data_IF_263328061676
#
_entry.id   IF_263328061676
#
_cell.length_a   1.000
_cell.length_b   1.000
_cell.length_c   1.000
_cell.angle_alpha   90.00
_cell.angle_beta   90.00
_cell.angle_gamma   90.00
#
_symmetry.space_group_name_H-M   'P 1'
#
loop_
_entity.id
_entity.type
_entity.pdbx_description
1 polymer ?
#
# COMPACT_ATOMS: atom_id res chain seq x y z
N UNK A 1 -12.96 17.25 9.54
CA UNK A 1 -12.60 16.27 9.12
C UNK A 1 -11.51 15.77 8.22
N UNK A 2 -10.55 15.87 8.82
CA UNK A 2 -9.51 15.13 7.84
C UNK A 2 -9.38 13.90 6.75
N UNK A 3 -9.44 14.21 5.63
CA UNK A 3 -9.59 13.08 4.81
C UNK A 3 -8.78 11.93 5.53
N UNK A 4 -9.66 10.60 5.40
CA UNK A 4 -8.67 9.62 4.97
C UNK A 4 -7.88 9.35 4.24
N UNK A 5 -6.79 10.23 4.17
CA UNK A 5 -5.50 10.40 2.98
C UNK A 5 -5.15 9.09 3.31
N UNK A 6 -5.73 8.69 1.67
CA UNK A 6 -5.54 6.90 1.30
C UNK A 6 -5.35 7.39 -0.16
N UNK A 7 -4.66 6.85 -0.88
CA UNK A 7 -3.79 6.02 -1.43
C UNK A 7 -2.72 6.44 -2.66
N UNK A 8 -2.02 6.87 -2.35
CA UNK A 8 -0.51 6.72 -3.18
C UNK A 8 0.21 5.19 -3.42
N UNK A 9 -0.25 4.97 -4.62
CA UNK A 9 0.26 3.70 -4.66
C UNK A 9 2.04 3.99 -5.06
N UNK A 10 2.75 2.75 -4.76
CA UNK A 10 4.13 3.17 -5.18
C UNK A 10 4.09 3.53 -6.68
N UNK A 11 5.10 4.10 -7.36
CA UNK A 11 5.48 4.26 -8.43
C UNK A 11 6.47 3.33 -8.64
N UNK A 12 6.10 2.14 -9.27
CA UNK A 12 6.81 1.01 -9.96
C UNK A 12 6.64 1.52 -11.18
N UNK A 13 7.87 1.60 -12.10
CA UNK A 13 7.81 1.61 -13.53
C UNK A 13 7.18 -0.11 -14.24
N UNK A 14 6.08 0.42 -14.45
CA UNK A 14 5.53 -1.17 -14.78
C UNK A 14 4.37 -0.72 -16.72
N UNK A 15 5.21 -1.51 -17.25
CA UNK A 15 4.72 -1.37 -18.49
C UNK A 15 3.87 -2.38 -18.36
N UNK A 16 2.51 -2.62 -19.93
CA UNK A 16 1.43 -2.94 -20.10
C UNK A 16 0.95 -4.08 -19.01
N UNK A 17 -0.64 -4.45 -18.92
CA UNK A 17 -1.17 -6.10 -19.86
C UNK A 17 -2.32 -5.43 -19.86
N UNK A 18 -3.05 -6.40 -21.23
CA UNK A 18 -3.99 -6.27 -21.94
C UNK A 18 -4.61 -7.95 -21.23
N UNK A 19 -5.89 -7.54 -21.17
CA UNK A 19 -6.96 -8.66 -20.46
C UNK A 19 -7.21 -9.77 -21.30
N UNK A 20 -7.04 -10.99 -21.01
CA UNK A 20 -8.04 -12.13 -21.04
C UNK A 20 -7.44 -12.53 -20.74
N UNK A 21 -9.14 -13.57 -19.74
CA UNK A 21 -9.13 -15.01 -18.52
C UNK A 21 -8.33 -16.24 -19.36
N UNK A 22 -7.28 -16.00 -19.68
CA UNK A 22 -6.27 -17.48 -19.62
C UNK A 22 -6.42 -17.78 -18.12
N UNK A 23 -6.73 -18.58 -17.68
CA UNK A 23 -6.32 -19.09 -16.16
C UNK A 23 -4.72 -19.13 -16.64
N UNK A 24 -3.87 -17.99 -15.79
CA UNK A 24 -2.82 -17.86 -15.77
C UNK A 24 -2.46 -19.06 -15.24
N UNK A 25 -1.97 -19.58 -15.43
CA UNK A 25 -1.29 -21.13 -14.84
C UNK A 25 -0.30 -20.61 -14.12
N UNK A 26 -0.60 -20.10 -12.53
CA UNK A 26 0.18 -19.91 -11.55
C UNK A 26 1.93 -20.58 -11.32
N UNK A 27 3.03 -19.78 -11.80
CA UNK A 27 4.36 -20.66 -10.96
C UNK A 27 4.02 -21.58 -9.66
N UNK A 28 4.50 -22.52 -10.06
CA UNK A 28 4.16 -23.12 -8.21
C UNK A 28 5.06 -22.34 -7.38
N UNK A 29 4.77 -22.28 -5.97
CA UNK A 29 5.18 -21.56 -4.98
C UNK A 29 6.63 -22.35 -4.86
N UNK A 30 7.57 -21.48 -4.54
CA UNK A 30 9.16 -22.23 -4.29
C UNK A 30 8.86 -22.93 -3.19
N UNK A 31 9.26 -24.62 -3.10
CA UNK A 31 9.40 -25.10 -1.90
C UNK A 31 10.96 -24.70 -1.19
N UNK A 32 10.70 -23.92 0.36
CA UNK A 32 11.77 -23.62 1.43
C UNK A 32 11.76 -24.49 2.52
N UNK A 33 13.24 -24.19 3.10
CA UNK A 33 13.62 -25.58 4.45
C UNK A 33 13.64 -24.51 5.33
N UNK A 34 13.20 -22.96 5.40
CA UNK A 34 13.57 -22.37 6.35
C UNK A 34 12.49 -22.38 7.71
N UNK A 35 13.26 -22.68 8.99
CA UNK A 35 12.23 -22.32 9.96
C UNK A 35 11.22 -20.90 10.28
N UNK A 36 10.04 -20.93 10.82
CA UNK A 36 9.48 -19.57 11.02
C UNK A 36 10.50 -18.75 11.99
N UNK A 37 10.97 -19.15 12.79
CA UNK A 37 11.98 -18.30 14.09
C UNK A 37 12.78 -17.73 12.85
N UNK A 38 13.35 -17.81 12.03
CA UNK A 38 14.72 -17.50 11.08
C UNK A 38 13.58 -16.40 10.23
N UNK A 39 12.49 -16.73 9.74
CA UNK A 39 11.69 -15.57 8.46
C UNK A 39 11.08 -14.73 9.55
N UNK A 40 10.68 -15.14 10.51
CA UNK A 40 9.95 -13.78 11.71
C UNK A 40 11.65 -12.97 12.03
N UNK A 41 12.52 -13.02 12.58
CA UNK A 41 13.65 -12.77 12.35
C UNK A 41 14.06 -11.84 11.17
N UNK A 42 13.80 -12.65 9.99
CA UNK A 42 14.41 -11.94 8.79
C UNK A 42 12.97 -10.86 8.37
N UNK A 43 12.01 -10.82 8.89
CA UNK A 43 10.86 -9.76 8.91
C UNK A 43 11.01 -8.86 9.44
N UNK A 44 11.52 -8.94 10.72
CA UNK A 44 11.57 -7.67 11.87
C UNK A 44 13.48 -6.68 11.66
N UNK A 45 14.02 -7.78 10.63
CA UNK A 45 15.35 -7.20 10.30
C UNK A 45 14.73 -5.82 8.69
N UNK A 46 14.13 -6.52 8.04
CA UNK A 46 13.40 -6.10 6.78
C UNK A 46 12.53 -4.50 7.21
N UNK A 47 12.24 -4.88 8.15
CA UNK A 47 11.21 -3.69 8.91
C UNK A 47 12.32 -2.26 9.43
N UNK A 48 12.91 -2.37 10.12
CA UNK A 48 13.90 -1.52 10.88
C UNK A 48 14.80 -0.88 9.68
N UNK A 49 14.88 -1.78 8.70
CA UNK A 49 16.13 -1.03 7.79
C UNK A 49 15.33 0.04 6.73
N UNK A 50 13.51 -0.95 6.52
CA UNK A 50 12.81 0.07 5.79
C UNK A 50 12.50 1.43 6.22
N UNK A 51 12.60 0.99 7.65
CA UNK A 51 11.51 2.54 8.63
C UNK A 51 12.92 3.60 8.68
N UNK A 52 13.77 3.34 8.39
CA UNK A 52 15.14 4.44 8.38
C UNK A 52 15.13 4.82 6.91
N UNK A 53 15.07 4.09 6.05
CA UNK A 53 14.78 4.39 4.54
C UNK A 53 16.25 3.78 4.01
N UNK A 54 16.90 2.50 4.41
CA UNK A 54 17.66 1.93 4.09
C UNK A 54 17.25 1.07 3.06
N UNK A 55 17.08 0.45 1.99
CA UNK A 55 16.84 -0.83 1.29
C UNK A 55 17.86 -1.71 0.89
N UNK A 56 19.03 -1.01 1.71
CA UNK A 56 20.52 -2.13 0.65
C UNK A 56 19.80 -3.70 1.36
N UNK A 57 19.53 -4.11 2.56
CA UNK A 57 19.13 -5.73 2.78
C UNK A 57 18.23 -6.24 2.39
N UNK A 58 16.87 -5.18 1.43
CA UNK A 58 16.26 -5.46 1.16
C UNK A 58 16.84 -6.23 -0.29
N UNK A 59 17.48 -5.13 -1.29
CA UNK A 59 18.05 -5.35 -2.66
C UNK A 59 19.13 -6.48 -2.41
N UNK A 60 19.65 -6.99 -1.75
CA UNK A 60 20.70 -8.09 -1.24
C UNK A 60 19.44 -9.31 -1.12
N UNK A 61 18.36 -9.29 -0.98
CA UNK A 61 17.09 -10.46 -0.69
C UNK A 61 16.58 -10.36 -1.52
N UNK A 62 16.03 -9.80 -2.91
CA UNK A 62 15.62 -9.47 -3.86
C UNK A 62 16.47 -10.45 -4.96
N UNK A 63 15.89 -11.75 -5.43
CA UNK A 63 16.32 -12.72 -6.03
C UNK A 63 15.63 -11.81 -7.74
N UNK A 64 16.40 -10.95 -8.53
CA UNK A 64 15.88 -10.74 -9.70
C UNK A 64 16.47 -12.26 -10.64
N UNK A 65 16.92 -13.00 -10.30
CA UNK A 65 16.85 -14.19 -11.24
C UNK A 65 15.64 -15.06 -10.94
N UNK A 66 15.25 -15.36 -10.00
CA UNK A 66 14.75 -16.36 -9.69
C UNK A 66 13.15 -15.17 -9.99
N UNK A 67 12.56 -13.89 -9.49
CA UNK A 67 11.65 -12.85 -10.46
C UNK A 67 11.28 -13.38 -11.73
N UNK A 68 12.36 -13.14 -12.39
CA UNK A 68 12.80 -12.96 -13.38
C UNK A 68 12.46 -14.50 -14.31
N UNK A 69 12.07 -15.88 -13.85
CA UNK A 69 11.91 -17.47 -13.80
C UNK A 69 10.00 -17.11 -13.63
N UNK A 70 10.05 -16.15 -12.46
CA UNK A 70 8.41 -16.40 -12.33
C UNK A 70 7.62 -15.67 -13.69
N UNK A 71 8.55 -14.48 -13.65
CA UNK A 71 8.01 -13.48 -15.04
C UNK A 71 7.87 -14.37 -16.72
N UNK A 72 8.94 -15.44 -16.39
CA UNK A 72 8.90 -16.36 -17.91
C UNK A 72 8.08 -17.51 -17.86
N UNK A 73 7.52 -17.51 -16.55
CA UNK A 73 6.75 -19.26 -16.59
C UNK A 73 5.07 -18.63 -17.57
N UNK A 74 4.99 -19.66 -18.25
CA UNK A 74 5.19 -20.99 -18.07
C UNK A 74 6.52 -21.87 -19.06
N UNK A 75 7.24 -20.50 -19.64
CA UNK A 75 8.57 -20.68 -20.49
C UNK A 75 9.36 -20.93 -19.78
N UNK A 76 10.18 -21.84 -20.06
CA UNK A 76 12.01 -21.89 -19.32
C UNK A 76 12.45 -21.30 -19.96
N UNK A 77 13.03 -20.12 -19.57
CA UNK A 77 14.30 -19.12 -19.93
C UNK A 77 15.35 -20.10 -19.90
N UNK A 78 16.23 -19.91 -20.92
CA UNK A 78 17.66 -20.99 -21.13
C UNK A 78 18.74 -19.90 -20.28
N UNK A 79 19.77 -20.64 -20.33
CA UNK A 79 20.78 -19.79 -18.93
C UNK A 79 21.30 -18.91 -19.94
N UNK A 80 21.23 -18.29 -21.14
CA UNK A 80 21.67 -17.47 -21.72
C UNK A 80 20.68 -15.94 -21.76
N UNK A 81 19.43 -16.35 -22.11
CA UNK A 81 18.21 -15.26 -21.45
C UNK A 81 18.49 -14.62 -20.22
N UNK A 82 18.76 -15.61 -18.84
CA UNK A 82 18.50 -15.36 -17.75
C UNK A 82 20.24 -14.66 -17.77
N UNK A 83 21.09 -15.13 -18.01
CA UNK A 83 22.21 -14.26 -18.15
C UNK A 83 22.25 -12.85 -18.68
N UNK A 84 21.16 -12.32 -19.95
CA UNK A 84 21.40 -11.31 -20.51
C UNK A 84 20.05 -10.37 -19.84
N UNK A 85 18.93 -11.30 -19.01
CA UNK A 85 18.16 -10.33 -18.21
C UNK A 85 18.83 -9.62 -17.03
N UNK A 86 19.45 -10.62 -16.55
CA UNK A 86 20.39 -10.16 -15.14
C UNK A 86 21.17 -8.65 -15.75
N UNK A 87 21.91 -9.03 -16.57
CA UNK A 87 23.10 -8.17 -17.01
C UNK A 87 21.98 -6.86 -17.25
N UNK A 88 20.70 -6.95 -18.17
CA UNK A 88 20.13 -5.64 -18.20
C UNK A 88 19.64 -4.89 -17.47
N UNK A 89 19.38 -5.97 -16.17
CA UNK A 89 19.09 -5.07 -15.21
C UNK A 89 20.08 -4.49 -13.96
N UNK A 90 21.41 -4.87 -13.94
CA UNK A 90 22.39 -4.27 -13.36
C UNK A 90 22.62 -3.26 -14.24
N UNK A 91 22.63 -3.13 -15.75
CA UNK A 91 22.57 -2.07 -16.38
C UNK A 91 21.97 -0.78 -16.07
N UNK A 92 20.40 -1.24 -16.15
CA UNK A 92 19.39 -0.40 -15.61
C UNK A 92 19.63 -0.14 -14.32
N UNK A 93 20.05 -0.05 -12.93
CA UNK A 93 20.17 0.39 -11.67
C UNK A 93 21.97 1.21 -11.84
N UNK A 94 22.42 0.96 -12.84
CA UNK A 94 24.11 1.50 -12.75
C UNK A 94 23.49 2.82 -13.48
N UNK A 95 22.47 2.93 -14.63
CA UNK A 95 22.20 4.04 -14.75
C UNK A 95 21.04 5.06 -13.94
N UNK A 96 20.27 4.32 -13.91
CA UNK A 96 19.56 4.93 -12.61
C UNK A 96 19.89 5.62 -11.32
N UNK A 97 20.73 5.13 -10.77
CA UNK A 97 21.51 5.10 -9.60
C UNK A 97 20.92 4.96 -8.39
N UNK A 98 19.51 4.52 -8.95
CA UNK A 98 18.66 3.72 -7.47
C UNK A 98 18.71 2.15 -7.84
N UNK A 99 18.58 1.10 -6.94
CA UNK A 99 17.97 -0.14 -7.32
C UNK A 99 16.54 -0.37 -7.03
N UNK A 100 15.98 -1.21 -7.64
CA UNK A 100 14.75 -1.49 -7.17
C UNK A 100 13.95 -1.46 -5.81
N UNK A 101 14.57 -2.16 -4.73
CA UNK A 101 13.94 -2.16 -3.30
C UNK A 101 14.64 -0.92 -2.71
N UNK A 102 15.52 0.10 -3.52
CA UNK A 102 15.63 1.75 -3.03
C UNK A 102 14.60 2.43 -3.57
N UNK A 103 14.31 2.40 -4.70
CA UNK A 103 12.83 2.65 -5.34
C UNK A 103 11.76 3.00 -4.64
N UNK A 104 11.41 1.61 -4.00
CA UNK A 104 9.98 1.21 -3.68
C UNK A 104 10.40 1.57 -1.88
N UNK A 105 11.57 1.24 -1.15
CA UNK A 105 11.91 1.78 0.09
C UNK A 105 11.83 3.52 0.50
N UNK A 106 11.79 4.44 -0.83
CA UNK A 106 12.11 6.13 -0.73
C UNK A 106 10.79 6.18 -1.09
N UNK A 107 9.57 5.12 -1.73
CA UNK A 107 8.57 5.75 -1.85
C UNK A 107 7.52 5.62 -0.50
N UNK A 108 7.84 4.63 0.03
CA UNK A 108 7.43 4.38 1.61
C UNK A 108 7.63 5.26 2.49
N UNK A 109 9.00 5.36 2.66
CA UNK A 109 9.67 5.88 3.62
C UNK A 109 9.32 7.56 3.82
N UNK A 110 8.54 7.95 2.92
CA UNK A 110 7.93 9.14 3.01
C UNK A 110 7.09 9.74 4.29
N UNK A 111 7.19 9.53 5.83
CA UNK A 111 6.69 9.64 6.59
C UNK A 111 6.05 8.50 6.99
N UNK A 112 5.91 7.26 6.33
CA UNK A 112 5.72 6.07 6.54
C UNK A 112 6.19 5.34 7.12
N UNK A 113 5.21 4.00 7.69
CA UNK A 113 5.76 3.43 9.01
C UNK A 113 5.46 2.06 8.01
N UNK A 114 6.77 1.04 8.10
CA UNK A 114 5.97 -0.61 7.55
C UNK A 114 6.28 -0.99 9.14
N UNK A 115 5.42 -2.31 9.32
CA UNK A 115 5.30 -2.77 10.37
C UNK A 115 5.12 -4.31 9.55
N UNK A 116 6.13 -5.57 10.12
CA UNK A 116 6.10 -6.93 9.80
C UNK A 116 4.83 -7.45 10.91
N UNK A 117 3.89 -8.06 10.05
CA UNK A 117 2.54 -9.21 10.93
C UNK A 117 3.04 -10.40 10.90
N UNK A 118 3.92 -10.83 10.54
CA UNK A 118 4.33 -12.27 10.81
C UNK A 118 4.55 -13.40 9.39
N UNK A 119 5.03 -14.19 9.19
CA UNK A 119 5.21 -15.04 8.61
C UNK A 119 3.72 -16.03 8.16
N UNK A 120 3.65 -16.37 6.83
CA UNK A 120 2.41 -16.59 6.43
C UNK A 120 2.40 -18.36 5.76
N UNK A 121 1.90 -18.71 6.10
CA UNK A 121 2.45 -20.60 4.69
C UNK A 121 1.41 -20.72 4.39
N UNK A 122 0.97 -20.20 2.86
CA UNK A 122 -0.11 -20.48 2.45
C UNK A 122 0.05 -21.58 1.30
N UNK A 123 -1.17 -22.25 0.30
CA UNK A 123 -0.94 -23.26 -0.47
C UNK A 123 -0.44 -22.12 -1.64
N UNK A 124 0.08 -21.16 -1.65
CA UNK A 124 0.89 -20.35 -2.99
C UNK A 124 1.88 -19.74 -2.06
N UNK A 125 2.98 -20.75 -1.18
CA UNK A 125 4.18 -20.38 -0.96
C UNK A 125 4.17 -19.73 0.87
N UNK A 126 5.56 -19.69 0.92
CA UNK A 126 5.90 -19.06 2.30
C UNK A 126 5.88 -17.03 1.72
N UNK A 127 5.05 -16.45 2.91
CA UNK A 127 5.17 -14.97 2.34
C UNK A 127 5.82 -14.34 3.97
N UNK A 128 6.64 -13.13 3.73
CA UNK A 128 6.70 -12.16 4.91
C UNK A 128 5.61 -11.24 4.46
N UNK A 129 4.72 -10.77 5.64
CA UNK A 129 3.60 -9.89 5.56
C UNK A 129 3.96 -8.57 6.19
N UNK A 130 3.65 -7.65 5.51
CA UNK A 130 3.87 -6.26 6.08
C UNK A 130 2.52 -5.26 6.05
N UNK A 131 2.47 -4.99 7.16
CA UNK A 131 1.57 -3.85 6.88
C UNK A 131 2.22 -2.09 6.55
N UNK A 132 2.21 -1.32 5.35
CA UNK A 132 2.27 -0.29 4.98
C UNK A 132 1.78 1.08 5.70
N UNK A 133 1.88 1.90 6.18
CA UNK A 133 0.79 3.17 6.79
C UNK A 133 1.58 4.39 6.77
N UNK A 134 1.14 5.33 5.65
CA UNK A 134 1.80 7.12 5.75
C UNK A 134 0.59 7.84 5.77
N UNK A 135 0.67 9.06 6.44
CA UNK A 135 -0.22 9.57 6.22
C UNK A 135 -0.94 10.27 4.18
N UNK A 136 0.62 10.30 3.55
CA UNK A 136 0.49 10.33 2.64
C UNK A 136 -0.25 9.54 1.51
N UNK A 137 0.26 8.16 1.89
CA UNK A 137 0.36 6.54 1.22
C UNK A 137 -1.17 5.84 1.49
N UNK A 138 -1.74 6.77 2.33
CA UNK A 138 -2.47 5.57 3.64
C UNK A 138 -2.30 3.90 4.11
N UNK A 139 -3.70 3.44 4.02
CA UNK A 139 -2.64 2.13 5.04
C UNK A 139 -2.55 1.02 3.25
N UNK A 140 -1.63 0.32 3.39
CA UNK A 140 -1.36 -0.61 1.92
C UNK A 140 -1.09 -2.24 3.12
N UNK A 141 -0.82 -3.31 2.44
CA UNK A 141 -0.33 -4.70 2.74
C UNK A 141 0.04 -5.07 1.82
N UNK A 142 1.50 -5.53 2.18
CA UNK A 142 2.38 -5.65 0.83
C UNK A 142 2.88 -7.98 1.89
N UNK A 143 3.01 -8.27 0.37
CA UNK A 143 3.51 -9.72 1.39
C UNK A 143 4.76 -10.12 0.02
N UNK A 144 5.80 -10.12 0.96
CA UNK A 144 7.19 -10.69 0.26
C UNK A 144 7.27 -12.41 0.16
N UNK A 145 7.11 -13.19 -1.27
CA UNK A 145 6.82 -14.19 -1.34
C UNK A 145 8.35 -14.72 -1.26
N UNK A 146 8.76 -15.66 -0.36
CA UNK A 146 10.57 -16.28 0.11
C UNK A 146 10.23 -17.42 -0.57
N UNK A 147 11.64 -17.54 -1.57
CA UNK A 147 12.53 -18.79 -1.91
C UNK A 147 13.93 -19.06 -1.55
N UNK A 148 14.62 -20.08 -1.80
CA UNK A 148 15.84 -20.33 -1.30
C UNK A 148 16.55 -20.33 -2.63
N UNK A 149 17.89 -19.23 -1.79
CA UNK A 149 18.56 -19.05 -2.74
C UNK A 149 20.23 -19.77 -2.39
N UNK A 150 21.12 -19.34 -2.54
CA UNK A 150 22.29 -20.27 -1.79
C UNK A 150 22.56 -20.67 -0.70
N UNK A 151 21.48 -21.33 -0.12
CA UNK A 151 21.23 -21.95 1.15
C UNK A 151 20.64 -20.51 2.46
N UNK A 152 20.16 -19.71 1.68
CA UNK A 152 19.82 -18.66 2.60
C UNK A 152 18.07 -17.84 2.04
N UNK A 153 17.28 -17.13 2.66
CA UNK A 153 16.00 -17.24 1.53
C UNK A 153 16.59 -15.84 1.18
N UNK A 154 15.25 -16.03 0.08
CA UNK A 154 15.13 -14.81 -0.73
C UNK A 154 13.98 -14.61 -1.30
N UNK A 155 13.96 -12.74 -1.85
CA UNK A 155 12.87 -12.96 -1.89
C UNK A 155 12.33 -12.64 -3.93
N UNK A 156 11.46 -13.59 -4.23
CA UNK A 156 11.28 -14.20 -5.61
C UNK A 156 9.98 -13.41 -6.24
N UNK A 157 9.26 -12.59 -5.32
CA UNK A 157 8.11 -12.17 -5.45
C UNK A 157 7.35 -11.25 -4.93
N UNK A 158 6.58 -10.17 -4.92
CA UNK A 158 5.63 -9.76 -3.99
C UNK A 158 4.53 -9.20 -4.38
N UNK A 159 3.65 -9.19 -3.80
CA UNK A 159 2.12 -9.00 -3.34
C UNK A 159 1.71 -7.60 -3.03
N UNK A 160 1.11 -6.81 -3.33
CA UNK A 160 0.55 -5.56 -2.67
C UNK A 160 -1.33 -5.72 -2.66
N UNK A 161 -1.97 -5.60 -1.60
CA UNK A 161 -3.36 -5.82 -1.69
C UNK A 161 -4.15 -4.06 -2.86
N UNK A 162 -3.31 -3.49 -2.66
CA UNK A 162 -3.72 -2.20 -3.93
C UNK A 162 -3.47 -2.65 -5.27
N UNK A 163 -2.75 -3.98 -5.78
CA UNK A 163 -2.43 -4.33 -6.90
C UNK A 163 -3.41 -5.43 -7.12
N UNK A 164 -3.28 -6.26 -5.90
CA UNK A 164 -4.32 -7.39 -5.99
C UNK A 164 -3.89 -8.64 -6.56
N UNK A 165 -2.43 -8.71 -7.23
CA UNK A 165 -1.53 -9.72 -7.38
C UNK A 165 -0.18 -9.67 -7.39
N UNK A 166 0.55 -10.72 -7.48
CA UNK A 166 1.77 -11.06 -7.82
C UNK A 166 2.68 -9.83 -8.91
N UNK A 167 3.77 -9.35 -8.41
CA UNK A 167 4.61 -8.59 -9.44
C UNK A 167 5.13 -9.08 -10.41
N UNK A 168 5.36 -10.59 -10.50
CA UNK A 168 5.61 -11.63 -11.52
C UNK A 168 5.16 -11.30 -12.48
N UNK A 169 3.68 -11.57 -12.42
CA UNK A 169 2.55 -11.25 -12.81
C UNK A 169 1.98 -9.55 -14.18
N UNK A 170 2.33 -8.87 -13.25
CA UNK A 170 2.07 -8.02 -13.82
C UNK A 170 3.40 -7.91 -14.61
N UNK A 171 4.58 -7.95 -14.16
CA UNK A 171 5.85 -7.89 -15.36
C UNK A 171 5.82 -8.78 -16.56
N UNK A 172 5.09 -10.33 -16.11
CA UNK A 172 4.71 -11.01 -17.22
C UNK A 172 4.11 -10.53 -18.74
N UNK A 173 2.70 -9.79 -17.86
CA UNK A 173 2.62 -9.24 -19.30
C UNK A 173 2.86 -7.85 -19.65
N UNK A 174 3.79 -7.49 -18.38
CA UNK A 174 4.51 -6.36 -19.25
C UNK A 174 5.15 -6.45 -20.26
N UNK A 175 6.54 -7.82 -20.45
CA UNK A 175 7.22 -8.37 -21.02
C UNK A 175 6.91 -9.46 -21.73
N UNK A 176 6.16 -9.73 -21.95
CA UNK A 176 5.68 -10.60 -23.37
C UNK A 176 4.99 -9.70 -24.14
N UNK A 177 5.76 -8.10 -24.88
CA UNK A 177 5.34 -7.09 -25.24
C UNK A 177 6.34 -6.54 -25.67
N UNK A 178 7.63 -7.12 -25.38
CA UNK A 178 9.15 -6.39 -26.02
C UNK A 178 9.35 -7.10 -26.67
N UNK A 179 9.71 -6.86 -27.81
CA UNK A 179 10.19 -7.26 -29.54
C UNK A 179 11.64 -7.47 -29.25
N UNK A 180 12.37 -7.00 -28.69
CA UNK A 180 13.46 -7.43 -28.81
C UNK A 180 14.14 -8.59 -28.06
N UNK A 181 13.57 -8.87 -26.47
CA UNK A 181 13.36 -10.49 -26.31
C UNK A 181 13.26 -11.77 -27.03
N UNK A 182 14.13 -12.29 -27.29
CA UNK A 182 14.35 -13.85 -28.38
C UNK A 182 13.11 -15.00 -28.11
N UNK A 183 13.01 -14.93 -26.34
CA UNK A 183 11.82 -15.22 -26.32
C UNK A 183 10.32 -15.61 -26.63
N UNK A 184 10.18 -14.05 -26.74
CA UNK A 184 9.11 -13.36 -27.22
C UNK A 184 8.58 -12.86 -28.57
N UNK A 185 9.87 -13.09 -29.22
CA UNK A 185 9.18 -13.04 -30.89
C UNK A 185 7.97 -14.31 -31.87
N UNK A 186 7.84 -15.15 -30.78
CA UNK A 186 7.14 -16.35 -30.91
C UNK A 186 5.59 -16.01 -31.16
N UNK A 187 5.25 -15.02 -30.24
CA UNK A 187 3.76 -14.95 -29.91
C UNK A 187 3.00 -13.96 -30.34
N UNK A 188 3.60 -13.21 -31.73
CA UNK A 188 2.77 -12.22 -32.64
C UNK A 188 1.60 -11.36 -32.54
N UNK A 189 1.79 -10.53 -31.17
CA UNK A 189 0.87 -9.60 -31.30
C UNK A 189 1.58 -8.36 -31.47
N UNK A 190 1.43 -7.63 -32.62
CA UNK A 190 2.13 -6.60 -32.58
C UNK A 190 1.68 -4.97 -32.70
N UNK A 191 0.34 -4.78 -32.00
CA UNK A 191 -0.59 -3.68 -32.07
C UNK A 191 -0.70 -2.66 -30.71
N UNK A 192 -1.42 -3.69 -30.14
CA UNK A 192 -1.76 -3.37 -28.63
C UNK A 192 -1.16 -2.79 -28.04
N UNK A 193 -0.50 -3.62 -27.80
CA UNK A 193 0.70 -3.87 -26.61
C UNK A 193 1.80 -2.56 -26.46
N UNK A 194 2.19 -2.01 -27.55
CA UNK A 194 3.03 -0.53 -27.42
C UNK A 194 2.19 0.31 -27.21
N UNK A 195 1.25 0.75 -27.58
CA UNK A 195 -0.12 1.55 -27.45
C UNK A 195 -0.53 1.87 -25.70
N UNK A 196 -0.30 0.91 -25.50
CA UNK A 196 -0.27 0.47 -23.87
C UNK A 196 0.48 0.90 -22.91
N UNK A 197 2.10 0.13 -23.15
CA UNK A 197 3.10 1.22 -22.35
C UNK A 197 3.41 2.20 -22.83
N UNK A 198 2.98 3.12 -23.98
CA UNK A 198 2.91 4.70 -23.93
C UNK A 198 1.79 4.96 -23.33
N UNK A 199 0.76 4.47 -22.83
CA UNK A 199 -0.39 4.90 -22.25
C UNK A 199 0.01 5.56 -20.87
N UNK A 200 0.32 4.37 -19.84
CA UNK A 200 1.32 3.94 -18.59
C UNK A 200 2.33 5.09 -18.51
N UNK A 201 2.94 5.01 -19.85
CA UNK A 201 4.34 6.25 -19.23
C UNK A 201 3.73 7.82 -19.37
N UNK A 202 2.85 7.58 -20.23
CA UNK A 202 1.97 9.47 -20.34
C UNK A 202 1.71 9.28 -19.30
N UNK A 203 0.95 8.94 -18.45
CA UNK A 203 -0.22 8.89 -17.29
C UNK A 203 0.96 9.07 -16.06
N UNK A 204 2.07 8.27 -16.06
CA UNK A 204 2.94 8.66 -14.76
C UNK A 204 3.38 9.83 -14.83
N UNK A 205 4.01 9.86 -15.87
CA UNK A 205 4.55 11.22 -16.18
C UNK A 205 3.95 12.14 -15.94
N UNK A 206 2.82 12.38 -16.41
CA UNK A 206 1.83 13.89 -15.54
C UNK A 206 1.48 13.61 -14.24
N UNK A 207 1.39 12.28 -13.63
CA UNK A 207 1.15 11.98 -12.30
C UNK A 207 2.35 12.77 -11.25
N UNK A 208 3.38 12.09 -11.83
CA UNK A 208 4.79 12.85 -11.19
C UNK A 208 5.08 14.31 -11.47
N UNK A 209 4.50 14.60 -12.24
CA UNK A 209 4.39 16.42 -12.66
C UNK A 209 3.83 16.95 -11.62
N UNK A 210 2.45 16.66 -11.09
CA UNK A 210 1.38 17.22 -10.02
C UNK A 210 -0.16 17.39 -11.29
N UNK A 211 0.29 17.11 -12.08
CA UNK A 211 -0.71 17.14 -13.20
C UNK A 211 -2.24 16.52 -13.73
N UNK A 212 -2.69 16.27 -12.50
CA UNK A 212 -3.54 15.07 -11.69
C UNK A 212 -4.61 15.05 -12.64
N UNK A 213 -5.21 16.03 -13.07
CA UNK A 213 -6.63 16.61 -13.63
C UNK A 213 -6.10 15.46 -15.17
N UNK A 214 -5.04 16.05 -15.75
CA UNK A 214 -4.69 15.55 -17.37
C UNK A 214 -4.00 14.31 -17.03
N UNK A 215 -4.10 13.54 -16.14
CA UNK A 215 -4.31 12.01 -16.08
C UNK A 215 -5.30 11.52 -16.26
N UNK A 216 -5.99 12.04 -15.94
CA UNK A 216 -7.56 11.59 -15.94
C UNK A 216 -8.25 11.97 -17.24
N UNK A 217 -7.93 13.30 -17.67
CA UNK A 217 -8.00 13.44 -19.16
C UNK A 217 -7.83 12.35 -20.45
N UNK A 218 -6.17 12.53 -19.89
CA UNK A 218 -5.36 11.36 -20.92
C UNK A 218 -6.16 9.98 -20.97
N UNK A 219 -6.44 9.55 -19.51
CA UNK A 219 -7.19 8.13 -19.53
C UNK A 219 -8.57 8.21 -20.21
N UNK A 220 -9.22 9.48 -20.47
CA UNK A 220 -10.97 9.37 -20.73
C UNK A 220 -10.27 9.46 -22.46
N UNK A 221 -9.42 9.91 -22.86
CA UNK A 221 -9.38 10.10 -24.63
C UNK A 221 -8.74 8.69 -24.67
N UNK A 222 -8.09 8.00 -23.81
CA UNK A 222 -7.55 6.07 -24.40
C UNK A 222 -8.66 5.60 -25.54
N UNK A 223 -9.25 4.41 -26.63
CA UNK A 223 -9.43 3.81 -26.46
C UNK A 223 -9.77 2.70 -25.52
N UNK A 224 -11.44 2.25 -25.78
CA UNK A 224 -11.78 1.59 -24.55
C UNK A 224 -11.40 -0.14 -24.23
N UNK A 225 -10.39 -0.20 -25.24
CA UNK A 225 -9.78 -1.61 -25.28
C UNK A 225 -8.38 -1.44 -24.31
N UNK A 226 -8.17 0.15 -23.88
CA UNK A 226 -6.87 0.49 -22.98
C UNK A 226 -7.30 0.88 -21.72
N UNK A 227 -8.64 1.43 -22.05
CA UNK A 227 -9.24 1.55 -20.42
C UNK A 227 -9.70 0.51 -19.68
N UNK A 228 -9.87 -0.50 -20.21
CA UNK A 228 -10.29 -1.52 -19.14
C UNK A 228 -9.03 -2.61 -19.03
N UNK A 229 -8.11 -1.84 -19.29
CA UNK A 229 -6.68 -2.48 -18.85
C UNK A 229 -6.78 -1.80 -17.60
N UNK A 230 -6.72 -2.84 -16.30
CA UNK A 230 -6.56 -2.73 -15.22
C UNK A 230 -5.62 -1.84 -14.59
N UNK A 231 -4.17 -1.92 -14.54
CA UNK A 231 -3.01 -1.32 -15.00
C UNK A 231 -3.09 0.41 -15.06
N UNK A 232 -4.00 0.99 -16.03
CA UNK A 232 -4.55 2.07 -16.28
C UNK A 232 -5.32 2.72 -15.63
N UNK A 233 -6.36 2.14 -15.00
CA UNK A 233 -7.53 2.07 -14.30
C UNK A 233 -7.04 2.36 -12.78
N UNK A 234 -5.89 1.87 -12.24
CA UNK A 234 -5.56 1.85 -11.23
C UNK A 234 -4.99 3.37 -11.14
N UNK A 235 -3.99 3.77 -12.17
CA UNK A 235 -3.44 5.19 -12.44
C UNK A 235 -4.28 6.32 -12.23
N UNK A 236 -5.66 5.80 -13.22
CA UNK A 236 -6.88 6.83 -12.71
C UNK A 236 -6.98 7.09 -11.36
N UNK A 237 -7.42 6.32 -11.16
CA UNK A 237 -7.87 5.91 -9.28
C UNK A 237 -7.14 6.62 -8.20
N UNK A 238 -5.76 6.36 -8.32
CA UNK A 238 -4.74 6.70 -7.81
C UNK A 238 -4.64 8.49 -8.07
N UNK A 239 -5.15 8.98 -9.42
CA UNK A 239 -4.80 10.76 -9.49
C UNK A 239 -5.79 11.27 -9.06
N UNK A 240 -7.17 10.52 -9.33
CA UNK A 240 -8.75 11.00 -8.45
C UNK A 240 -8.46 11.29 -7.15
N UNK A 241 -8.13 10.68 -6.46
CA UNK A 241 -8.12 10.26 -5.42
C UNK A 241 -6.97 11.59 -4.54
N UNK A 242 -5.84 11.59 -5.69
CA UNK A 242 -5.52 12.97 -5.33
C UNK A 242 -5.93 14.40 -5.42
N UNK A 243 -7.10 14.60 -6.61
CA UNK A 243 -7.90 15.61 -6.87
C UNK A 243 -8.99 16.52 -5.65
N UNK A 244 -8.87 15.96 -4.72
CA UNK A 244 -9.83 16.03 -3.56
C UNK A 244 -11.32 16.09 -4.17
N UNK A 245 -11.95 15.63 -5.62
CA UNK A 245 -12.95 15.41 -5.71
C UNK A 245 -13.61 14.00 -5.37
N UNK A 246 -14.58 13.77 -4.48
CA UNK A 246 -15.36 12.41 -4.09
C UNK A 246 -15.93 12.02 -5.20
N UNK A 247 -17.20 12.84 -6.49
CA UNK A 247 -17.68 11.70 -7.34
C UNK A 247 -16.53 11.75 -8.32
N UNK A 248 -15.28 12.62 -8.04
CA UNK A 248 -14.38 11.55 -9.47
C UNK A 248 -13.56 10.35 -9.19
N UNK A 249 -13.09 10.69 -7.94
CA UNK A 249 -12.86 9.36 -7.07
C UNK A 249 -14.35 8.17 -7.19
N UNK A 250 -15.25 8.34 -6.64
CA UNK A 250 -16.31 7.60 -6.86
C UNK A 250 -17.03 6.88 -7.98
N UNK A 251 -16.94 7.56 -8.96
CA UNK A 251 -17.09 6.93 -10.25
C UNK A 251 -15.89 6.42 -11.05
N UNK A 252 -14.79 6.37 -10.36
CA UNK A 252 -13.40 5.48 -11.12
C UNK A 252 -13.70 4.17 -9.73
N UNK A 253 -14.08 4.06 -8.66
CA UNK A 253 -13.97 2.96 -7.96
C UNK A 253 -15.69 1.96 -8.38
N UNK A 254 -16.94 2.65 -8.79
CA UNK A 254 -17.55 2.05 -9.56
C UNK A 254 -17.44 1.42 -10.60
N UNK A 255 -16.82 2.17 -12.21
CA UNK A 255 -16.02 1.44 -13.15
C UNK A 255 -15.38 0.36 -12.98
N UNK A 256 -14.25 0.65 -11.99
CA UNK A 256 -13.66 -0.41 -11.51
C UNK A 256 -14.49 -1.91 -10.62
N UNK A 257 -15.64 -1.64 -10.13
CA UNK A 257 -16.15 -2.82 -9.63
C UNK A 257 -16.34 -3.32 -10.66
N UNK A 258 -17.43 -2.73 -12.11
CA UNK A 258 -17.48 -3.33 -12.98
C UNK A 258 -17.05 -4.20 -13.70
N UNK A 259 -15.58 -3.46 -13.77
CA UNK A 259 -14.86 -4.16 -15.00
C UNK A 259 -13.84 -5.34 -14.26
N UNK A 260 -13.96 -5.16 -13.06
CA UNK A 260 -12.93 -6.48 -12.13
C UNK A 260 -13.35 -6.50 -11.12
N UNK A 261 -14.94 -7.29 -10.86
CA UNK A 261 -16.00 -7.51 -10.08
C UNK A 261 -15.01 -8.53 -8.42
N UNK A 262 -14.59 -9.09 -8.96
CA UNK A 262 -13.79 -10.26 -8.41
C UNK A 262 -12.29 -9.72 -7.58
N UNK A 263 -11.72 -9.06 -7.77
CA UNK A 263 -10.34 -8.43 -8.25
C UNK A 263 -10.02 -8.21 -6.37
N UNK A 264 -9.12 -8.45 -5.92
CA UNK A 264 -8.61 -7.99 -4.61
C UNK A 264 -7.98 -7.06 -4.31
N UNK A 265 -7.84 -6.37 -5.27
CA UNK A 265 -7.38 -4.92 -5.11
C UNK A 265 -8.51 -3.60 -4.88
N UNK A 266 -9.75 -4.48 -4.72
CA UNK A 266 -11.07 -3.83 -4.41
C UNK A 266 -11.46 -3.95 -3.01
N UNK A 267 -11.44 -5.23 -2.07
CA UNK A 267 -11.02 -5.31 -1.04
C UNK A 267 -10.62 -3.88 0.13
N UNK A 268 -9.32 -3.30 -0.27
CA UNK A 268 -8.84 -2.09 0.27
C UNK A 268 -9.68 -0.92 -0.38
N UNK A 269 -9.50 -0.61 -1.56
CA UNK A 269 -10.75 0.58 -2.20
C UNK A 269 -11.68 0.78 -1.95
N UNK A 270 -12.86 -0.03 -1.58
CA UNK A 270 -13.75 0.35 -1.45
C UNK A 270 -13.94 0.11 -0.07
N UNK A 271 -12.95 0.25 1.06
CA UNK A 271 -13.22 1.11 2.43
C UNK A 271 -13.61 2.22 1.98
N UNK A 272 -13.02 2.68 1.65
CA UNK A 272 -12.61 4.97 1.64
C UNK A 272 -13.80 5.04 0.47
N UNK A 273 -14.10 4.51 -0.79
CA UNK A 273 -15.16 4.45 -1.32
C UNK A 273 -16.63 4.60 -0.71
N UNK A 274 -17.05 3.69 0.36
CA UNK A 274 -18.10 3.09 1.32
C UNK A 274 -17.76 4.27 2.43
N UNK A 275 -16.67 5.15 2.84
CA UNK A 275 -16.49 5.54 4.03
C UNK A 275 -17.16 7.39 3.54
N UNK A 276 -16.66 7.56 1.94
CA UNK A 276 -16.75 9.11 1.42
C UNK A 276 -18.45 9.27 1.11
N UNK A 277 -19.26 8.00 0.55
CA UNK A 277 -20.59 8.22 0.79
C UNK A 277 -21.11 7.63 2.07
N UNK A 278 -20.66 8.25 3.26
CA UNK A 278 -20.83 7.61 4.80
C UNK A 278 -21.87 6.25 4.69
N UNK A 279 -21.76 5.21 3.95
CA UNK A 279 -21.98 4.01 3.78
C UNK A 279 -21.57 2.89 4.98
N UNK A 280 -21.60 3.12 5.95
CA UNK A 280 -21.07 2.59 6.98
C UNK A 280 -20.85 1.42 7.52
N UNK A 281 -21.67 0.72 7.23
CA UNK A 281 -22.55 -0.51 7.37
C UNK A 281 -21.44 -1.18 6.32
N UNK A 282 -21.52 -1.18 5.03
CA UNK A 282 -20.58 -1.56 3.81
C UNK A 282 -19.25 -1.43 3.79
N UNK A 283 -18.39 0.02 4.72
CA UNK A 283 -17.14 -0.01 5.09
C UNK A 283 -16.69 -1.20 6.34
N UNK A 284 -17.88 -1.57 7.51
CA UNK A 284 -17.61 -2.41 8.17
C UNK A 284 -17.35 -3.81 7.53
N UNK A 285 -18.16 -4.20 6.71
CA UNK A 285 -17.57 -5.43 5.99
C UNK A 285 -17.03 -5.54 5.04
N UNK A 286 -16.54 -4.55 4.49
CA UNK A 286 -15.18 -4.67 3.27
C UNK A 286 -14.33 -4.40 4.17
N UNK A 287 -14.14 -4.11 5.40
CA UNK A 287 -13.34 -4.60 6.45
C UNK A 287 -12.65 -5.64 7.33
N UNK A 288 -14.44 -6.02 7.33
CA UNK A 288 -14.14 -7.53 8.09
C UNK A 288 -13.66 -8.30 6.85
N UNK A 289 -14.04 -8.40 5.34
CA UNK A 289 -13.55 -9.54 4.45
C UNK A 289 -12.05 -9.11 4.50
N UNK A 290 -11.09 -7.80 4.44
CA UNK A 290 -10.11 -7.63 4.45
C UNK A 290 -9.41 -8.13 5.41
N UNK A 291 -10.10 -8.26 7.27
CA UNK A 291 -9.51 -8.74 7.91
C UNK A 291 -9.62 -10.54 7.71
N UNK A 292 -10.49 -11.17 7.31
CA UNK A 292 -10.26 -12.70 7.09
C UNK A 292 -9.25 -12.72 6.87
N UNK A 293 -8.75 -12.23 5.63
CA UNK A 293 -7.23 -12.56 5.03
C UNK A 293 -6.06 -12.09 5.72
N UNK A 294 -6.33 -10.76 5.96
CA UNK A 294 -4.81 -10.13 6.65
C UNK A 294 -4.52 -10.73 8.78
N UNK A 295 -5.96 -10.37 8.76
CA UNK A 295 -5.68 -10.84 10.39
C UNK A 295 -5.03 -9.55 11.14
N UNK A 296 -4.89 -8.24 10.49
CA UNK A 296 -3.98 -7.43 11.50
C UNK A 296 -5.02 -6.45 12.05
N UNK A 297 -4.74 -6.81 14.01
CA UNK A 297 -5.39 -6.02 14.85
C UNK A 297 -5.37 -4.56 14.77
N UNK A 298 -4.49 -3.80 13.55
CA UNK A 298 -4.91 -2.02 13.00
C UNK A 298 -5.85 -2.52 12.46
N UNK A 299 -6.44 -2.86 11.43
CA UNK A 299 -7.64 -2.79 11.25
C UNK A 299 -9.26 -2.55 12.52
N UNK A 300 -8.80 -2.47 13.51
CA UNK A 300 -9.90 -1.92 14.36
C UNK A 300 -9.48 0.23 14.99
N UNK A 301 -8.17 0.19 13.78
CA UNK A 301 -8.49 1.55 13.85
C UNK A 301 -9.11 2.19 12.95
N UNK A 302 -9.38 1.22 11.60
CA UNK A 302 -10.49 1.65 10.68
C UNK A 302 -11.93 1.44 11.37
N UNK A 303 -12.00 0.83 12.32
CA UNK A 303 -13.34 0.42 12.68
C UNK A 303 -13.85 1.38 13.74
N UNK A 304 -12.92 1.95 14.06
CA UNK A 304 -12.74 3.14 15.46
C UNK A 304 -12.73 4.33 14.62
N UNK A 305 -12.68 4.66 13.84
CA UNK A 305 -12.64 5.57 12.99
C UNK A 305 -13.82 5.91 12.44
N UNK A 306 -14.42 4.64 12.01
CA UNK A 306 -16.04 4.51 10.91
C UNK A 306 -17.19 4.72 12.80
N UNK A 307 -16.63 4.43 13.68
CA UNK A 307 -17.80 4.49 14.88
C UNK A 307 -17.78 6.14 15.08
N UNK A 308 -16.11 6.82 15.18
CA UNK A 308 -16.10 8.16 15.61
C UNK A 308 -16.79 8.77 14.13
N UNK A 309 -17.07 8.65 12.90
CA UNK A 309 -18.10 9.14 12.10
C UNK A 309 -19.64 8.82 12.08
N UNK A 310 -20.00 7.81 13.24
CA UNK A 310 -21.16 7.76 13.49
C UNK A 310 -21.63 7.93 15.26
N UNK A 311 -20.69 9.14 15.46
CA UNK A 311 -21.12 9.55 16.73
C UNK A 311 -20.74 8.26 18.59
N UNK A 312 -20.33 7.14 17.59
CA UNK A 312 -20.80 5.80 18.38
C UNK A 312 -18.69 6.33 19.42
N UNK A 313 -19.34 7.44 20.20
CA UNK A 313 -17.48 7.30 21.00
C UNK A 313 -17.16 6.11 22.06
N UNK A 314 -18.07 6.08 22.68
CA UNK A 314 -17.74 4.84 23.18
C UNK A 314 -17.14 3.69 22.38
N UNK A 315 -17.68 2.92 21.52
CA UNK A 315 -17.51 1.95 20.39
C UNK A 315 -15.97 2.76 20.13
N UNK A 316 -15.16 4.26 19.58
CA UNK A 316 -14.17 4.59 19.37
C UNK A 316 -13.48 4.32 20.30
N UNK A 317 -13.80 4.33 21.40
CA UNK A 317 -12.59 3.87 22.71
C UNK A 317 -12.70 2.69 22.92
N UNK A 318 -13.32 1.85 22.70
CA UNK A 318 -13.38 0.41 22.92
C UNK A 318 -12.08 -0.01 21.80
N UNK A 319 -12.30 0.28 20.83
CA UNK A 319 -11.10 0.13 19.76
C UNK A 319 -9.86 0.70 19.57
N UNK A 320 -9.65 1.98 20.39
CA UNK A 320 -8.76 2.59 20.72
C UNK A 320 -7.93 2.08 21.90
N UNK A 321 -8.48 1.59 22.70
CA UNK A 321 -8.51 0.51 24.11
C UNK A 321 -7.54 -0.84 23.29
N UNK A 322 -8.44 -1.59 22.54
CA UNK A 322 -7.84 -2.77 22.24
C UNK A 322 -6.43 -2.49 21.58
N UNK A 323 -6.45 -1.56 20.29
CA UNK A 323 -5.04 -1.31 19.58
C UNK A 323 -3.80 -0.54 20.73
N UNK A 324 -3.78 0.09 21.77
CA UNK A 324 -3.33 0.14 22.82
C UNK A 324 -2.48 -1.10 23.29
N UNK A 325 -3.68 -2.12 23.39
CA UNK A 325 -3.05 -3.46 24.12
C UNK A 325 -2.23 -4.06 23.31
N UNK A 326 -2.44 -3.69 21.87
CA UNK A 326 -1.79 -4.68 20.84
C UNK A 326 -0.24 -3.80 20.68
N UNK A 327 0.08 -2.90 20.32
CA UNK A 327 0.77 -1.53 20.16
C UNK A 327 0.76 -0.51 20.48
N UNK A 328 1.16 -0.31 22.03
CA UNK A 328 1.21 1.08 22.50
C UNK A 328 2.00 1.78 22.14
N UNK A 329 2.78 1.61 21.25
CA UNK A 329 3.73 2.50 19.91
C UNK A 329 3.08 3.49 19.13
N UNK A 330 1.72 2.86 18.74
CA UNK A 330 1.04 2.65 17.35
C UNK A 330 0.23 4.36 17.89
N UNK A 331 0.54 5.43 16.93
CA UNK A 331 -0.18 7.08 17.22
C UNK A 331 -1.93 6.77 17.11
N UNK A 332 -2.59 5.84 16.04
CA UNK A 332 -3.69 5.75 15.92
C UNK A 332 -4.36 5.86 17.09
N UNK A 333 -4.45 4.99 17.94
CA UNK A 333 -5.39 4.61 18.94
C UNK A 333 -5.08 6.00 19.88
N UNK A 334 -3.82 6.85 19.96
CA UNK A 334 -4.32 8.08 20.81
C UNK A 334 -5.45 8.79 20.03
N UNK A 335 -5.03 8.93 18.83
CA UNK A 335 -5.86 9.84 18.23
C UNK A 335 -7.34 9.69 17.95
N UNK A 336 -7.82 8.23 18.05
CA UNK A 336 -8.88 8.14 18.33
C UNK A 336 -9.68 8.55 19.69
N UNK A 337 -9.10 8.21 20.76
CA UNK A 337 -8.97 9.29 22.18
C UNK A 337 -9.75 10.73 21.45
N UNK A 338 -8.11 11.13 21.28
CA UNK A 338 -8.07 12.66 21.14
C UNK A 338 -9.44 13.47 20.31
N UNK A 339 -9.78 12.33 19.26
CA UNK A 339 -10.77 12.94 18.30
C UNK A 339 -11.56 12.76 18.87
N UNK A 340 -12.62 11.45 19.69
CA UNK A 340 -13.62 11.01 20.44
C UNK A 340 -13.80 12.36 21.50
N UNK A 341 -13.18 12.66 22.28
CA UNK A 341 -12.88 13.97 23.16
C UNK A 341 -13.43 15.34 22.63
N UNK A 342 -12.68 15.92 21.18
CA UNK A 342 -12.74 16.76 20.85
C UNK A 342 -14.33 16.85 20.51
N UNK A 343 -15.08 16.14 19.63
CA UNK A 343 -16.23 16.05 19.31
C UNK A 343 -17.15 16.20 20.17
N UNK A 344 -17.28 15.62 21.53
CA UNK A 344 -17.59 15.39 22.71
C UNK A 344 -17.77 16.51 23.56
N UNK A 345 -16.65 17.52 23.39
CA UNK A 345 -16.09 18.79 23.58
C UNK A 345 -15.83 18.54 25.35
N UNK A 346 -15.36 17.09 25.67
CA UNK A 346 -14.59 16.53 26.85
C UNK A 346 -13.46 17.01 27.13
N UNK A 347 -13.30 18.77 27.68
CA UNK A 347 -11.70 18.96 28.14
C UNK A 347 -11.25 17.97 28.90
N UNK A 348 -11.48 17.49 29.57
CA UNK A 348 -10.74 16.19 30.93
C UNK A 348 -10.42 15.33 29.95
N UNK A 349 -11.28 14.55 29.04
CA UNK A 349 -10.58 13.24 28.27
C UNK A 349 -10.09 13.78 26.79
N UNK A 350 -10.15 15.40 27.02
CA UNK A 350 -8.41 15.58 25.53
C UNK A 350 -7.36 15.63 26.11
N UNK A 351 -7.62 16.51 27.48
CA UNK A 351 -6.44 16.63 28.40
C UNK A 351 -5.65 15.18 28.47
N UNK A 352 -6.33 14.22 28.85
CA UNK A 352 -6.39 12.89 29.45
C UNK A 352 -5.32 11.84 28.03
N UNK A 353 -6.01 12.50 27.01
CA UNK A 353 -5.70 11.78 25.55
C UNK A 353 -4.36 12.22 25.36
N UNK A 354 -3.85 13.22 25.37
CA UNK A 354 -2.93 14.40 25.02
C UNK A 354 -1.69 13.64 25.82
N UNK A 355 -1.85 13.93 27.33
CA UNK A 355 -1.10 13.80 28.33
C UNK A 355 -0.78 11.84 28.00
N UNK A 356 -1.68 11.56 27.87
CA UNK A 356 -1.83 9.60 27.69
C UNK A 356 -0.47 9.47 25.93
N UNK A 357 -0.60 9.92 24.84
CA UNK A 357 0.66 10.69 23.78
C UNK A 357 1.49 10.70 24.39
N UNK A 358 2.04 12.13 24.74
CA UNK A 358 3.46 12.36 25.43
C UNK A 358 3.64 11.17 26.65
N UNK A 359 2.91 10.90 27.13
CA UNK A 359 3.38 9.63 28.32
C UNK A 359 4.02 8.52 28.01
N UNK A 360 3.22 8.33 26.52
CA UNK A 360 3.48 6.75 25.87
C UNK A 360 5.12 7.24 24.83
N UNK A 361 5.32 8.22 25.06
CA UNK A 361 6.32 8.90 23.73
C UNK A 361 6.53 8.44 22.12
N UNK A 362 5.11 8.67 21.67
CA UNK A 362 4.57 8.25 20.50
C UNK A 362 4.38 9.77 19.85
N UNK A 363 4.01 11.03 20.58
CA UNK A 363 4.15 12.02 20.34
C UNK A 363 4.39 13.35 20.76
N UNK A 364 4.68 14.05 20.88
CA UNK A 364 5.14 15.36 21.60
C UNK A 364 3.59 16.35 21.45
N UNK A 365 3.38 16.65 22.63
CA UNK A 365 2.76 17.77 22.34
C UNK A 365 2.71 19.17 22.08
N UNK A 366 2.59 19.45 20.76
CA UNK A 366 2.98 20.92 19.82
C UNK A 366 1.87 21.95 20.31
N UNK A 367 2.14 22.46 21.55
CA UNK A 367 1.29 23.46 22.30
C UNK A 367 0.75 24.66 21.45
N UNK A 368 2.04 24.84 20.53
CA UNK A 368 1.86 26.19 19.65
C UNK A 368 1.02 25.63 18.46
N UNK A 369 0.31 24.39 18.14
CA UNK A 369 -0.42 23.68 16.78
C UNK A 369 -1.32 23.93 17.70
N UNK A 370 -1.76 23.60 19.05
CA UNK A 370 -3.05 23.74 19.75
C UNK A 370 -3.35 24.87 20.33
N UNK A 371 -2.93 25.94 20.38
CA UNK A 371 -2.99 27.11 20.58
C UNK A 371 -3.57 28.15 19.21
N UNK A 372 -3.20 27.39 18.14
CA UNK A 372 -3.43 28.08 16.89
C UNK A 372 -4.66 26.99 16.34
N UNK A 373 -5.35 25.93 16.80
CA UNK A 373 -6.11 25.73 16.38
C UNK A 373 -7.29 26.49 16.65
N UNK A 374 -8.19 27.37 15.73
CA UNK A 374 -9.45 27.61 16.52
C UNK A 374 -10.90 26.83 16.93
N UNK A 375 -10.94 25.44 16.44
CA UNK A 375 -11.79 24.39 17.21
C UNK A 375 -11.42 23.93 18.93
N UNK A 376 -10.21 24.34 19.32
CA UNK A 376 -9.66 24.20 20.68
C UNK A 376 -10.10 25.45 21.47
N UNK A 377 -11.09 26.39 21.11
CA UNK A 377 -10.79 27.83 21.77
C UNK A 377 -11.18 27.04 23.52
N UNK A 378 -12.42 26.85 23.09
CA UNK A 378 -13.02 25.87 24.75
C UNK A 378 -11.87 25.57 24.93
N UNK A 379 -11.60 24.88 24.56
CA UNK A 379 -10.54 23.85 25.37
C UNK A 379 -9.17 24.62 26.17
N UNK A 380 -8.72 25.47 24.64
CA UNK A 380 -7.43 26.63 25.51
C UNK A 380 -7.90 27.05 26.88
N UNK A 381 -8.87 27.61 26.77
CA UNK A 381 -9.74 28.63 27.86
C UNK A 381 -9.88 27.47 29.00
N UNK A 382 -9.88 26.60 29.24
CA UNK A 382 -10.35 25.52 30.24
C UNK A 382 -9.19 25.07 31.14
N UNK A 383 -9.49 25.01 32.53
CA UNK A 383 -8.49 24.68 33.73
C UNK A 383 -7.95 23.15 33.48
N UNK A 384 -8.47 22.42 31.97
CA UNK A 384 -7.93 20.58 32.00
C UNK A 384 -6.34 21.65 31.07
N UNK A 385 -6.77 22.49 30.11
CA UNK A 385 -5.72 22.82 29.48
C UNK A 385 -4.66 23.48 30.36
N UNK A 386 -4.88 24.48 31.02
CA UNK A 386 -3.86 25.29 32.06
C UNK A 386 -3.33 23.96 32.68
N UNK A 387 -3.66 22.96 33.34
CA UNK A 387 -3.39 21.82 34.18
C UNK A 387 -1.94 21.16 33.20
N UNK A 388 -2.41 20.53 32.07
CA UNK A 388 -1.69 19.94 30.84
C UNK A 388 -0.53 20.42 30.43
N UNK A 389 -0.67 22.07 29.89
CA UNK A 389 0.15 23.12 29.49
C UNK A 389 1.30 23.12 30.49
N UNK A 390 1.05 23.32 31.88
CA UNK A 390 2.04 23.38 33.16
C UNK A 390 2.28 22.19 33.71
N UNK A 391 2.27 21.03 33.08
CA UNK A 391 2.83 19.75 33.16
C UNK A 391 3.98 19.29 32.13
N UNK A 392 3.62 19.56 30.79
CA UNK A 392 4.47 19.21 30.00
C UNK A 392 5.15 20.63 29.19
N UNK A 393 5.01 21.33 29.90
CA UNK A 393 5.84 23.07 29.01
C UNK A 393 5.80 23.93 29.82
#
# INVERSE_FOLDING_TARGET
MNRFSIVLLPTLILISCTSQPSVEQEMPPPEISFSDAMLDSLGHQIEAQVNVGDGTLLDKLFSFEQLFERIAWPEVPSAREKEEALRGYTEAIERSGSSFAQNIVSQWYNEGEMRFLGVRREPDGVKLLYRFSSPVNGLNYISFLVGEGQGAPVIVDLHTSMLGENYSNVLRRTLAQDRSNPIYRLLGKEGETKKLSDAIEQMQLRYKAGELHDVVDYYASLPESLRHQKILHLIRIRAVSAIDDDELYATAIEEAQSLFPNDPALDLLLIDFYAIRGQYDSVLIAIDQLDQRIKDPYLDYQRGSIALARKDYNKARTYAQTLMRYDSALTEPYLLLISAAIDEKNHSALADGLALMQEAGVDEIAFDNIEQDSTLTDFIASPEYKRLKKKYH
#
